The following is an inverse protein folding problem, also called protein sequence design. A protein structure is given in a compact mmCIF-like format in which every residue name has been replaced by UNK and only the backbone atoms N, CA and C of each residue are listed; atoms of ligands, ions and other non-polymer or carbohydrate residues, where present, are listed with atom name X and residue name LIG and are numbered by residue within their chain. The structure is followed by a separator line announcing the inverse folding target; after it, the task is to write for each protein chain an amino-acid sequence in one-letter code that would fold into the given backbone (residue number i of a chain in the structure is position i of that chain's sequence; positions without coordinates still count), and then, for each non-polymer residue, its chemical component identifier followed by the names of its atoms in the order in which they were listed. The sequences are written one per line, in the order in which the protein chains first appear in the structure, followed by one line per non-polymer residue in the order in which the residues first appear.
data_IF_620572139470
#
_entry.id   IF_620572139470
#
_cell.length_a   1.000
_cell.length_b   1.000
_cell.length_c   1.000
_cell.angle_alpha   90.00
_cell.angle_beta   90.00
_cell.angle_gamma   90.00
#
_symmetry.space_group_name_H-M   'P 1'
#
loop_
_entity.id
_entity.type
_entity.pdbx_description
1 polymer ?
2 polymer ?
3 non-polymer ?
4 non-polymer ?
5 non-polymer ?
6 water ?
#
# COMPACT_ATOMS: atom_id res chain seq x y z
N UNK A 17 1.64 34.62 -11.83
CA UNK A 17 0.70 33.65 -11.20
C UNK A 17 1.35 32.27 -11.07
N UNK A 18 1.07 31.61 -9.95
CA UNK A 18 1.58 30.27 -9.67
C UNK A 18 0.41 29.37 -9.28
N UNK A 19 0.12 28.36 -10.10
CA UNK A 19 -0.98 27.45 -9.80
C UNK A 19 -0.46 26.16 -9.18
N UNK A 20 -0.87 25.90 -7.94
CA UNK A 20 -0.35 24.77 -7.16
C UNK A 20 -1.21 23.51 -7.27
N UNK A 21 -0.65 22.51 -7.94
CA UNK A 21 -1.34 21.25 -8.23
C UNK A 21 -0.78 20.15 -7.33
N UNK A 22 -1.67 19.31 -6.81
CA UNK A 22 -1.26 18.11 -6.06
C UNK A 22 -1.74 16.87 -6.81
N UNK A 23 -0.82 15.92 -6.99
CA UNK A 23 -1.17 14.61 -7.55
C UNK A 23 -1.59 13.69 -6.41
N UNK A 24 -2.79 13.14 -6.51
CA UNK A 24 -3.24 12.11 -5.56
C UNK A 24 -3.70 10.84 -6.26
N UNK A 25 -3.77 9.74 -5.50
CA UNK A 25 -4.13 8.45 -6.09
C UNK A 25 -3.32 7.31 -5.51
N UNK A 26 -3.86 6.09 -5.58
CA UNK A 26 -3.17 4.90 -5.05
C UNK A 26 -1.79 4.68 -5.66
N UNK A 27 -0.95 3.91 -4.97
CA UNK A 27 0.37 3.59 -5.50
C UNK A 27 0.22 2.91 -6.84
N UNK A 28 1.03 3.34 -7.82
CA UNK A 28 1.10 2.63 -9.09
C UNK A 28 0.08 3.03 -10.15
N UNK A 29 -0.67 4.10 -9.90
CA UNK A 29 -1.69 4.53 -10.87
C UNK A 29 -1.12 5.32 -12.05
N UNK A 30 0.04 5.95 -11.83
CA UNK A 30 0.72 6.74 -12.85
C UNK A 30 0.92 8.21 -12.50
N UNK A 31 0.88 8.56 -11.22
CA UNK A 31 1.09 9.97 -10.83
C UNK A 31 2.44 10.50 -11.32
N UNK A 32 3.50 9.72 -11.08
CA UNK A 32 4.85 10.11 -11.47
C UNK A 32 5.02 10.13 -12.99
N UNK A 33 4.55 9.07 -13.66
CA UNK A 33 4.61 8.99 -15.11
C UNK A 33 3.87 10.16 -15.77
N UNK A 34 2.68 10.47 -15.25
CA UNK A 34 1.93 11.65 -15.72
C UNK A 34 2.69 12.97 -15.53
N UNK A 35 3.25 13.15 -14.35
CA UNK A 35 3.98 14.38 -14.01
C UNK A 35 5.19 14.58 -14.92
N UNK A 36 5.94 13.50 -15.13
CA UNK A 36 7.17 13.55 -15.92
C UNK A 36 6.90 13.66 -17.44
N UNK A 37 5.78 13.08 -17.89
CA UNK A 37 5.32 13.27 -19.27
C UNK A 37 4.98 14.75 -19.50
N UNK A 38 4.20 15.32 -18.60
CA UNK A 38 3.89 16.76 -18.67
C UNK A 38 5.14 17.62 -18.61
N UNK A 39 6.01 17.35 -17.65
CA UNK A 39 7.18 18.20 -17.39
C UNK A 39 8.23 18.15 -18.49
N UNK A 40 8.61 16.94 -18.89
CA UNK A 40 9.78 16.73 -19.75
C UNK A 40 9.50 15.93 -21.03
N UNK A 41 8.23 15.65 -21.29
CA UNK A 41 7.80 15.01 -22.53
C UNK A 41 8.53 13.69 -22.77
N UNK A 42 8.50 12.84 -21.74
CA UNK A 42 9.14 11.54 -21.75
C UNK A 42 8.27 10.56 -20.97
N UNK A 43 8.26 9.30 -21.37
CA UNK A 43 7.58 8.27 -20.59
C UNK A 43 8.59 7.56 -19.70
N UNK A 44 8.47 7.80 -18.39
CA UNK A 44 9.38 7.26 -17.39
C UNK A 44 8.72 6.09 -16.67
N UNK A 45 9.28 4.91 -16.86
CA UNK A 45 8.70 3.68 -16.31
C UNK A 45 9.31 3.33 -14.97
N UNK A 46 8.49 2.79 -14.08
CA UNK A 46 8.92 2.41 -12.74
C UNK A 46 9.77 3.46 -11.98
N UNK A 47 9.33 4.72 -11.98
CA UNK A 47 9.93 5.74 -11.12
C UNK A 47 9.75 5.28 -9.68
N UNK A 48 10.77 5.48 -8.84
CA UNK A 48 10.77 5.00 -7.45
C UNK A 48 9.42 5.24 -6.76
N UNK A 49 8.68 4.14 -6.45
CA UNK A 49 7.33 4.25 -5.89
C UNK A 49 7.21 5.15 -4.66
N UNK A 50 8.16 5.07 -3.73
CA UNK A 50 8.08 5.83 -2.47
C UNK A 50 8.74 7.20 -2.54
N UNK A 51 9.12 7.63 -3.74
CA UNK A 51 9.80 8.92 -3.89
C UNK A 51 8.82 10.01 -4.29
N UNK A 52 8.87 11.12 -3.56
CA UNK A 52 8.08 12.30 -3.89
C UNK A 52 8.99 13.41 -4.40
N UNK A 53 8.46 14.27 -5.28
CA UNK A 53 9.19 15.45 -5.73
C UNK A 53 8.26 16.58 -6.14
N UNK A 54 8.78 17.80 -6.10
CA UNK A 54 8.06 18.97 -6.58
C UNK A 54 8.66 19.43 -7.89
N UNK A 55 7.80 19.97 -8.76
CA UNK A 55 8.20 20.41 -10.07
C UNK A 55 7.58 21.77 -10.33
N UNK A 56 8.27 22.58 -11.12
CA UNK A 56 7.79 23.89 -11.47
C UNK A 56 8.16 24.19 -12.91
N UNK A 57 7.21 24.72 -13.68
CA UNK A 57 7.51 25.15 -15.05
C UNK A 57 6.61 26.28 -15.55
N UNK A 58 7.19 27.13 -16.39
CA UNK A 58 6.48 28.23 -17.01
C UNK A 58 5.70 27.66 -18.19
N UNK A 59 4.43 28.04 -18.29
CA UNK A 59 3.57 27.62 -19.41
C UNK A 59 2.77 28.82 -19.91
N UNK A 60 2.32 28.77 -21.16
CA UNK A 60 1.38 29.76 -21.65
C UNK A 60 -0.03 29.20 -21.60
N UNK A 61 -0.84 29.79 -20.72
CA UNK A 61 -2.20 29.35 -20.50
C UNK A 61 -3.16 30.38 -21.07
N UNK A 62 -3.80 30.04 -22.18
CA UNK A 62 -4.72 30.92 -22.89
C UNK A 62 -4.14 32.32 -23.06
N UNK A 63 -2.94 32.36 -23.62
CA UNK A 63 -2.24 33.61 -23.95
C UNK A 63 -1.56 34.31 -22.79
N UNK A 64 -1.60 33.73 -21.60
CA UNK A 64 -0.94 34.33 -20.45
C UNK A 64 0.13 33.43 -19.86
N UNK A 65 1.30 34.02 -19.61
CA UNK A 65 2.41 33.30 -19.04
C UNK A 65 2.21 33.13 -17.54
N UNK A 66 2.17 31.87 -17.11
CA UNK A 66 2.00 31.51 -15.71
C UNK A 66 2.96 30.38 -15.37
N UNK A 67 3.10 30.10 -14.08
CA UNK A 67 3.89 28.95 -13.64
C UNK A 67 2.96 27.91 -13.03
N UNK A 68 3.23 26.65 -13.32
CA UNK A 68 2.54 25.56 -12.65
C UNK A 68 3.49 24.95 -11.61
N UNK A 69 2.92 24.58 -10.48
CA UNK A 69 3.64 23.97 -9.40
C UNK A 69 2.99 22.62 -9.18
N UNK A 70 3.75 21.54 -9.36
CA UNK A 70 3.23 20.19 -9.19
C UNK A 70 3.95 19.50 -8.04
N UNK A 71 3.18 19.01 -7.06
CA UNK A 71 3.68 18.07 -6.07
C UNK A 71 3.25 16.67 -6.48
N UNK A 72 4.21 15.85 -6.89
CA UNK A 72 4.00 14.42 -7.17
C UNK A 72 4.20 13.67 -5.86
N UNK A 73 3.10 13.37 -5.18
CA UNK A 73 3.19 12.73 -3.87
C UNK A 73 3.55 11.27 -4.02
N UNK A 74 4.30 10.78 -3.04
CA UNK A 74 4.54 9.36 -2.88
C UNK A 74 3.33 8.82 -2.10
N UNK A 75 3.26 9.17 -0.82
CA UNK A 75 2.04 8.95 -0.02
C UNK A 75 2.09 7.79 0.97
N UNK A 76 3.06 6.90 0.81
CA UNK A 76 3.20 5.73 1.69
C UNK A 76 3.55 6.11 3.13
N UNK A 77 4.08 7.31 3.35
CA UNK A 77 4.52 7.72 4.67
C UNK A 77 4.04 9.12 4.99
N UNK A 78 3.00 9.56 4.31
CA UNK A 78 2.48 10.91 4.52
C UNK A 78 1.40 10.89 5.58
N UNK A 79 1.87 10.97 6.83
CA UNK A 79 1.04 10.90 8.03
C UNK A 79 0.18 12.15 8.14
N UNK A 80 -0.79 12.10 9.05
CA UNK A 80 -1.82 13.14 9.19
C UNK A 80 -1.30 14.55 9.00
N UNK A 81 -0.26 14.92 9.74
CA UNK A 81 0.24 16.31 9.69
C UNK A 81 0.88 16.66 8.33
N UNK A 82 1.53 15.69 7.70
CA UNK A 82 2.16 15.89 6.41
C UNK A 82 1.11 16.10 5.31
N UNK A 83 0.16 15.17 5.21
CA UNK A 83 -0.86 15.22 4.14
C UNK A 83 -1.84 16.37 4.35
N UNK A 84 -2.15 16.68 5.60
CA UNK A 84 -3.04 17.79 5.91
C UNK A 84 -2.40 19.10 5.49
N UNK A 85 -1.09 19.23 5.71
CA UNK A 85 -0.37 20.43 5.32
C UNK A 85 -0.41 20.67 3.82
N UNK A 86 -0.15 19.61 3.03
CA UNK A 86 -0.09 19.78 1.58
C UNK A 86 -1.45 19.82 0.88
N UNK A 87 -2.45 19.18 1.48
CA UNK A 87 -3.85 19.36 1.04
C UNK A 87 -4.29 20.81 1.26
N UNK A 88 -3.88 21.41 2.37
CA UNK A 88 -4.21 22.81 2.64
C UNK A 88 -3.51 23.78 1.68
N UNK A 89 -2.24 23.52 1.41
CA UNK A 89 -1.46 24.37 0.51
C UNK A 89 -1.87 24.21 -0.97
N UNK A 90 -2.27 22.99 -1.34
CA UNK A 90 -2.69 22.71 -2.71
C UNK A 90 -3.90 23.52 -3.13
N UNK A 91 -3.91 23.95 -4.39
CA UNK A 91 -5.02 24.74 -4.92
C UNK A 91 -5.92 23.93 -5.85
N UNK A 92 -5.35 22.90 -6.48
CA UNK A 92 -6.09 22.02 -7.38
C UNK A 92 -5.53 20.62 -7.30
N UNK A 93 -6.37 19.63 -7.60
CA UNK A 93 -6.02 18.25 -7.42
C UNK A 93 -6.29 17.44 -8.67
N UNK A 94 -5.29 16.67 -9.09
CA UNK A 94 -5.48 15.60 -10.06
C UNK A 94 -5.61 14.30 -9.30
N UNK A 95 -6.82 13.75 -9.32
CA UNK A 95 -7.11 12.51 -8.60
C UNK A 95 -7.07 11.35 -9.58
N UNK A 96 -5.97 10.59 -9.52
CA UNK A 96 -5.67 9.61 -10.56
C UNK A 96 -5.99 8.22 -10.06
N UNK A 97 -6.60 7.43 -10.95
CA UNK A 97 -6.70 6.00 -10.76
C UNK A 97 -6.27 5.32 -12.05
N UNK A 98 -6.04 4.02 -12.00
CA UNK A 98 -5.74 3.25 -13.20
C UNK A 98 -7.01 2.56 -13.67
N UNK A 99 -7.32 2.68 -14.95
CA UNK A 99 -8.51 2.00 -15.49
C UNK A 99 -8.40 0.48 -15.40
N UNK A 100 -7.18 -0.03 -15.15
CA UNK A 100 -6.95 -1.46 -15.00
C UNK A 100 -7.07 -1.97 -13.57
N UNK A 101 -7.33 -1.07 -12.62
CA UNK A 101 -7.36 -1.43 -11.20
C UNK A 101 -8.55 -0.84 -10.47
N UNK A 102 -9.59 -1.65 -10.30
CA UNK A 102 -10.83 -1.24 -9.63
C UNK A 102 -10.57 -0.70 -8.22
N UNK A 103 -9.64 -1.33 -7.52
CA UNK A 103 -9.27 -0.91 -6.16
C UNK A 103 -8.79 0.54 -6.13
N UNK A 104 -8.01 0.92 -7.14
CA UNK A 104 -7.52 2.31 -7.26
C UNK A 104 -8.67 3.28 -7.55
N UNK A 105 -9.66 2.84 -8.33
CA UNK A 105 -10.86 3.63 -8.55
C UNK A 105 -11.67 3.80 -7.26
N UNK A 106 -11.89 2.69 -6.56
CA UNK A 106 -12.63 2.73 -5.30
C UNK A 106 -11.96 3.72 -4.35
N UNK A 107 -10.63 3.67 -4.29
CA UNK A 107 -9.84 4.53 -3.39
C UNK A 107 -10.01 6.02 -3.62
N UNK A 108 -10.42 6.42 -4.83
CA UNK A 108 -10.51 7.85 -5.16
C UNK A 108 -11.44 8.62 -4.21
N UNK A 109 -12.50 7.95 -3.75
CA UNK A 109 -13.44 8.55 -2.82
C UNK A 109 -12.76 8.92 -1.49
N UNK A 110 -11.80 8.10 -1.08
CA UNK A 110 -11.03 8.35 0.16
C UNK A 110 -10.16 9.60 0.08
N UNK A 111 -9.38 9.72 -1.01
CA UNK A 111 -8.54 10.90 -1.21
C UNK A 111 -9.39 12.16 -1.25
N UNK A 112 -10.51 12.10 -1.97
CA UNK A 112 -11.39 13.26 -2.05
C UNK A 112 -12.00 13.64 -0.69
N UNK A 113 -12.43 12.64 0.09
CA UNK A 113 -12.97 12.93 1.42
C UNK A 113 -11.94 13.66 2.26
N UNK A 114 -10.70 13.16 2.27
CA UNK A 114 -9.65 13.74 3.09
C UNK A 114 -9.24 15.13 2.61
N UNK A 115 -9.26 15.35 1.30
CA UNK A 115 -9.07 16.69 0.75
C UNK A 115 -10.19 17.63 1.20
N UNK A 116 -11.44 17.20 1.02
CA UNK A 116 -12.61 17.99 1.44
C UNK A 116 -12.63 18.30 2.94
N UNK A 117 -12.18 17.36 3.76
CA UNK A 117 -12.14 17.56 5.21
C UNK A 117 -11.23 18.72 5.64
N UNK A 118 -10.12 18.90 4.93
CA UNK A 118 -9.18 19.98 5.28
C UNK A 118 -9.46 21.31 4.59
N UNK A 119 -10.06 21.23 3.40
CA UNK A 119 -10.31 22.42 2.60
C UNK A 119 -11.67 23.02 2.88
N UNK A 120 -12.58 22.20 3.40
CA UNK A 120 -13.94 22.63 3.76
C UNK A 120 -14.57 23.49 2.65
N UNK A 121 -14.30 23.07 1.41
CA UNK A 121 -14.75 23.75 0.21
C UNK A 121 -14.99 22.70 -0.85
N UNK A 122 -16.25 22.47 -1.17
CA UNK A 122 -16.61 21.50 -2.21
C UNK A 122 -16.25 22.00 -3.60
N UNK A 123 -16.03 23.31 -3.74
CA UNK A 123 -15.70 23.93 -5.02
C UNK A 123 -14.22 23.88 -5.38
N UNK A 124 -13.47 23.08 -4.63
CA UNK A 124 -12.03 22.88 -4.88
C UNK A 124 -11.76 22.35 -6.30
N UNK A 125 -10.88 23.03 -7.06
CA UNK A 125 -10.46 22.53 -8.36
C UNK A 125 -9.98 21.07 -8.24
N UNK A 126 -10.55 20.20 -9.08
CA UNK A 126 -10.43 18.77 -8.91
C UNK A 126 -10.81 18.14 -10.25
N UNK A 127 -9.94 17.27 -10.76
CA UNK A 127 -10.22 16.45 -11.94
C UNK A 127 -10.04 14.99 -11.61
N UNK A 128 -11.00 14.16 -12.02
CA UNK A 128 -10.86 12.71 -11.91
C UNK A 128 -10.15 12.19 -13.15
N UNK A 129 -9.05 11.47 -12.94
CA UNK A 129 -8.19 11.04 -14.04
C UNK A 129 -8.10 9.52 -14.11
N UNK A 130 -8.63 8.95 -15.19
CA UNK A 130 -8.50 7.52 -15.43
C UNK A 130 -7.30 7.29 -16.30
N UNK A 131 -6.19 6.86 -15.69
CA UNK A 131 -4.93 6.70 -16.41
C UNK A 131 -4.76 5.29 -16.97
N UNK A 132 -3.76 5.14 -17.84
CA UNK A 132 -3.42 3.87 -18.53
C UNK A 132 -4.46 3.51 -19.58
N UNK A 133 -4.92 4.51 -20.33
CA UNK A 133 -5.93 4.32 -21.38
C UNK A 133 -5.45 3.44 -22.54
N UNK A 134 -4.13 3.30 -22.67
CA UNK A 134 -3.55 2.41 -23.66
C UNK A 134 -3.78 0.94 -23.32
N UNK A 135 -4.19 0.67 -22.09
CA UNK A 135 -4.40 -0.68 -21.60
C UNK A 135 -5.87 -1.08 -21.62
N UNK A 136 -6.56 -0.70 -22.69
CA UNK A 136 -7.98 -1.01 -22.86
C UNK A 136 -8.26 -2.51 -22.72
N UNK A 137 -7.31 -3.32 -23.19
CA UNK A 137 -7.44 -4.77 -23.15
C UNK A 137 -7.47 -5.35 -21.72
N UNK A 138 -7.03 -4.56 -20.74
CA UNK A 138 -6.99 -4.98 -19.34
C UNK A 138 -7.89 -4.10 -18.44
N UNK A 139 -8.86 -3.41 -19.05
CA UNK A 139 -9.72 -2.48 -18.31
C UNK A 139 -10.61 -3.21 -17.30
N UNK A 140 -10.64 -2.67 -16.07
CA UNK A 140 -11.47 -3.19 -14.98
C UNK A 140 -12.56 -2.20 -14.57
N UNK A 141 -12.29 -0.92 -14.80
CA UNK A 141 -13.21 0.17 -14.44
C UNK A 141 -13.91 0.67 -15.69
N UNK A 142 -15.24 0.58 -15.70
CA UNK A 142 -16.02 1.03 -16.85
C UNK A 142 -16.02 2.55 -16.96
N UNK A 143 -16.14 3.06 -18.18
CA UNK A 143 -16.22 4.51 -18.42
C UNK A 143 -17.50 5.06 -17.78
N UNK A 144 -18.55 4.24 -17.85
CA UNK A 144 -19.84 4.53 -17.24
C UNK A 144 -19.72 4.86 -15.75
N UNK A 145 -19.10 3.97 -14.98
CA UNK A 145 -18.96 4.18 -13.54
C UNK A 145 -18.13 5.43 -13.20
N UNK A 146 -17.04 5.64 -13.94
CA UNK A 146 -16.17 6.78 -13.71
C UNK A 146 -16.86 8.10 -14.08
N UNK A 147 -17.53 8.13 -15.24
CA UNK A 147 -18.28 9.31 -15.65
C UNK A 147 -19.42 9.62 -14.67
N UNK A 148 -20.10 8.58 -14.20
CA UNK A 148 -21.16 8.73 -13.20
C UNK A 148 -20.64 9.32 -11.89
N UNK A 149 -19.48 8.83 -11.45
CA UNK A 149 -18.86 9.38 -10.24
C UNK A 149 -18.43 10.84 -10.42
N UNK A 150 -17.84 11.15 -11.58
CA UNK A 150 -17.44 12.52 -11.88
C UNK A 150 -18.62 13.50 -11.85
N UNK A 151 -19.75 13.09 -12.42
CA UNK A 151 -20.95 13.92 -12.41
C UNK A 151 -21.49 14.12 -10.99
N UNK A 152 -21.48 13.04 -10.21
CA UNK A 152 -21.90 13.06 -8.81
C UNK A 152 -21.07 14.08 -8.02
N UNK A 153 -19.78 14.17 -8.37
CA UNK A 153 -18.83 15.03 -7.71
C UNK A 153 -18.73 16.43 -8.33
N UNK A 154 -19.52 16.67 -9.38
CA UNK A 154 -19.45 17.91 -10.17
C UNK A 154 -18.03 18.25 -10.65
N UNK A 155 -17.35 17.25 -11.19
CA UNK A 155 -16.01 17.46 -11.76
C UNK A 155 -15.96 16.78 -13.13
N UNK A 156 -14.94 17.10 -13.91
CA UNK A 156 -14.73 16.43 -15.17
C UNK A 156 -13.91 15.16 -15.02
N UNK A 157 -14.20 14.20 -15.90
CA UNK A 157 -13.44 12.96 -15.97
C UNK A 157 -12.70 12.94 -17.29
N UNK A 158 -11.42 12.64 -17.24
CA UNK A 158 -10.58 12.56 -18.44
C UNK A 158 -9.75 11.28 -18.39
N UNK A 159 -9.75 10.52 -19.48
CA UNK A 159 -8.92 9.32 -19.57
C UNK A 159 -7.59 9.65 -20.22
N UNK A 160 -6.50 9.25 -19.56
CA UNK A 160 -5.15 9.61 -19.99
C UNK A 160 -4.25 8.40 -20.19
N UNK A 161 -3.13 8.63 -20.88
CA UNK A 161 -2.05 7.66 -20.90
C UNK A 161 -0.72 8.40 -20.86
N UNK A 162 0.05 8.19 -19.80
CA UNK A 162 1.41 8.73 -19.73
C UNK A 162 2.34 8.04 -20.74
N UNK A 163 1.94 6.86 -21.21
CA UNK A 163 2.71 6.13 -22.20
C UNK A 163 2.57 6.72 -23.61
N UNK A 164 1.34 7.07 -24.00
CA UNK A 164 1.07 7.56 -25.35
C UNK A 164 0.91 9.08 -25.40
N UNK A 165 0.96 9.72 -24.23
CA UNK A 165 0.71 11.17 -24.07
C UNK A 165 -0.77 11.57 -24.11
N UNK A 166 -1.66 10.60 -24.32
CA UNK A 166 -3.11 10.85 -24.44
C UNK A 166 -3.67 11.72 -23.32
N UNK A 167 -4.17 12.90 -23.70
CA UNK A 167 -4.82 13.83 -22.78
C UNK A 167 -3.99 14.31 -21.58
N UNK A 168 -2.67 14.08 -21.62
CA UNK A 168 -1.80 14.46 -20.49
C UNK A 168 -1.71 15.98 -20.29
N UNK A 169 -1.31 16.72 -21.32
CA UNK A 169 -1.35 18.18 -21.26
C UNK A 169 -2.74 18.69 -20.88
N UNK A 170 -3.77 18.07 -21.46
CA UNK A 170 -5.16 18.46 -21.19
C UNK A 170 -5.50 18.52 -19.70
N UNK A 171 -5.20 17.46 -18.95
CA UNK A 171 -5.57 17.41 -17.52
C UNK A 171 -4.87 18.50 -16.70
N UNK A 172 -3.60 18.76 -17.00
CA UNK A 172 -2.86 19.79 -16.27
C UNK A 172 -3.34 21.20 -16.62
N UNK A 173 -3.57 21.43 -17.90
CA UNK A 173 -4.10 22.72 -18.37
C UNK A 173 -5.54 22.96 -17.90
N UNK A 174 -6.40 21.95 -18.01
CA UNK A 174 -7.77 22.06 -17.54
C UNK A 174 -7.86 22.35 -16.03
N UNK A 175 -7.05 21.67 -15.24
CA UNK A 175 -6.97 21.94 -13.81
C UNK A 175 -6.50 23.38 -13.52
N UNK A 176 -5.50 23.85 -14.27
CA UNK A 176 -5.00 25.22 -14.13
C UNK A 176 -6.10 26.25 -14.40
N UNK A 177 -6.88 26.01 -15.44
CA UNK A 177 -8.03 26.85 -15.78
C UNK A 177 -9.05 26.92 -14.64
N UNK A 178 -9.30 25.77 -14.01
CA UNK A 178 -10.16 25.73 -12.82
C UNK A 178 -9.57 26.48 -11.63
N UNK A 179 -8.27 26.31 -11.38
CA UNK A 179 -7.61 27.05 -10.29
C UNK A 179 -7.70 28.56 -10.56
N UNK A 180 -7.43 28.95 -11.80
CA UNK A 180 -7.50 30.34 -12.23
C UNK A 180 -8.89 30.96 -12.05
N UNK A 181 -9.92 30.21 -12.45
CA UNK A 181 -11.32 30.66 -12.30
C UNK A 181 -11.71 30.83 -10.83
N UNK A 182 -11.21 29.94 -9.98
CA UNK A 182 -11.47 29.98 -8.54
C UNK A 182 -10.77 31.19 -7.90
N UNK A 183 -9.58 31.52 -8.38
CA UNK A 183 -8.83 32.69 -7.93
C UNK A 183 -9.47 34.00 -8.37
N UNK A 184 -10.19 33.95 -9.49
CA UNK A 184 -10.91 35.13 -10.02
C UNK A 184 -12.07 35.51 -9.11
N UNK A 185 -12.58 34.55 -8.35
CA UNK A 185 -13.59 34.77 -7.31
C UNK A 185 -13.00 34.47 -5.92
N UNK A 186 -12.37 35.45 -5.28
CA UNK A 186 -12.30 36.85 -5.72
C UNK A 186 -10.96 37.16 -6.39
N UNK B 17 22.51 -19.62 10.05
CA UNK B 17 21.43 -20.43 10.70
C UNK B 17 20.43 -19.58 11.51
N UNK B 18 19.16 -19.91 11.32
CA UNK B 18 18.05 -19.21 11.92
C UNK B 18 17.43 -20.07 13.01
N UNK B 19 17.29 -19.50 14.20
CA UNK B 19 16.64 -20.17 15.33
C UNK B 19 15.23 -20.56 14.93
N UNK B 20 14.86 -21.81 15.23
CA UNK B 20 13.50 -22.28 15.00
C UNK B 20 13.03 -22.97 16.26
N UNK B 21 12.06 -22.37 16.93
CA UNK B 21 11.60 -22.92 18.21
C UNK B 21 10.78 -24.19 18.06
N UNK B 22 11.12 -25.16 18.91
CA UNK B 22 10.51 -26.49 18.88
C UNK B 22 9.63 -26.73 20.10
N UNK B 23 9.51 -25.71 20.95
CA UNK B 23 8.76 -25.82 22.19
C UNK B 23 8.11 -24.49 22.53
N UNK B 24 6.82 -24.55 22.84
CA UNK B 24 6.02 -23.35 23.14
C UNK B 24 6.54 -22.56 24.34
N UNK B 25 6.92 -23.24 25.41
CA UNK B 25 7.42 -22.57 26.62
C UNK B 25 8.74 -21.84 26.38
N UNK B 26 9.63 -22.46 25.59
CA UNK B 26 10.88 -21.81 25.20
C UNK B 26 10.63 -20.58 24.35
N UNK B 27 9.71 -20.69 23.40
CA UNK B 27 9.38 -19.60 22.49
C UNK B 27 8.85 -18.41 23.27
N UNK B 28 7.94 -18.68 24.21
CA UNK B 28 7.41 -17.67 25.11
C UNK B 28 8.51 -17.01 25.95
N UNK B 29 9.45 -17.81 26.44
CA UNK B 29 10.56 -17.31 27.24
C UNK B 29 11.40 -16.33 26.43
N UNK B 30 11.71 -16.71 25.19
CA UNK B 30 12.46 -15.86 24.26
C UNK B 30 11.68 -14.58 23.95
N UNK B 31 10.41 -14.74 23.58
CA UNK B 31 9.53 -13.60 23.27
C UNK B 31 9.39 -12.61 24.41
N UNK B 32 9.06 -13.11 25.60
CA UNK B 32 8.97 -12.25 26.79
C UNK B 32 10.26 -11.48 27.07
N UNK B 33 11.40 -12.14 26.86
CA UNK B 33 12.71 -11.51 27.06
C UNK B 33 12.92 -10.31 26.13
N UNK B 34 12.38 -10.39 24.92
CA UNK B 34 12.47 -9.28 23.97
C UNK B 34 11.49 -8.20 24.38
N UNK B 35 10.25 -8.62 24.64
CA UNK B 35 9.17 -7.69 24.97
C UNK B 35 9.52 -6.79 26.16
N UNK B 36 10.16 -7.36 27.17
CA UNK B 36 10.55 -6.64 28.39
C UNK B 36 11.38 -5.38 28.10
N UNK B 37 12.12 -5.39 26.99
CA UNK B 37 13.04 -4.30 26.68
C UNK B 37 12.45 -3.23 25.76
N UNK B 38 11.27 -3.48 25.18
CA UNK B 38 10.73 -2.59 24.14
C UNK B 38 10.46 -1.20 24.66
N UNK B 39 9.85 -1.12 25.84
CA UNK B 39 9.47 0.16 26.43
C UNK B 39 8.47 0.92 25.57
N UNK B 40 7.45 0.21 25.09
CA UNK B 40 6.38 0.82 24.28
C UNK B 40 5.56 1.81 25.10
N UNK B 41 5.09 2.87 24.43
CA UNK B 41 4.24 3.86 25.08
C UNK B 41 2.80 3.32 25.18
N UNK B 42 1.98 4.01 25.96
CA UNK B 42 0.57 3.67 26.08
C UNK B 42 -0.14 3.67 24.71
N UNK B 43 0.08 4.71 23.93
CA UNK B 43 -0.56 4.84 22.62
C UNK B 43 -0.05 3.78 21.64
N UNK B 44 1.23 3.42 21.75
CA UNK B 44 1.82 2.38 20.92
C UNK B 44 1.20 1.01 21.21
N UNK B 45 1.08 0.67 22.49
CA UNK B 45 0.41 -0.57 22.92
C UNK B 45 -1.04 -0.63 22.44
N UNK B 46 -1.76 0.48 22.60
CA UNK B 46 -3.16 0.58 22.14
C UNK B 46 -3.32 0.37 20.63
N UNK B 47 -2.39 0.90 19.84
CA UNK B 47 -2.41 0.73 18.39
C UNK B 47 -2.16 -0.74 18.04
N UNK B 48 -1.26 -1.36 18.80
CA UNK B 48 -0.92 -2.77 18.60
C UNK B 48 -2.08 -3.70 18.99
N UNK B 49 -2.71 -3.42 20.13
CA UNK B 49 -3.87 -4.21 20.59
C UNK B 49 -4.98 -4.16 19.54
N UNK B 50 -5.29 -2.94 19.10
CA UNK B 50 -6.28 -2.71 18.05
C UNK B 50 -5.93 -3.41 16.75
N UNK B 51 -4.64 -3.43 16.39
CA UNK B 51 -4.21 -4.17 15.22
C UNK B 51 -4.60 -5.65 15.29
N UNK B 52 -4.36 -6.28 16.44
CA UNK B 52 -4.66 -7.72 16.58
C UNK B 52 -6.15 -8.03 16.43
N UNK B 53 -6.99 -7.03 16.70
CA UNK B 53 -8.45 -7.13 16.53
C UNK B 53 -8.93 -6.79 15.12
N UNK B 54 -8.11 -6.09 14.33
CA UNK B 54 -8.57 -5.46 13.10
C UNK B 54 -7.60 -5.58 11.92
N UNK B 55 -6.64 -6.49 12.03
CA UNK B 55 -5.55 -6.63 11.07
C UNK B 55 -6.00 -6.68 9.61
N UNK B 56 -6.91 -7.60 9.29
CA UNK B 56 -7.36 -7.79 7.90
C UNK B 56 -7.99 -6.52 7.29
N UNK B 57 -8.61 -5.68 8.12
CA UNK B 57 -9.16 -4.40 7.69
C UNK B 57 -8.06 -3.36 7.40
N UNK B 58 -7.13 -3.19 8.34
CA UNK B 58 -6.00 -2.27 8.20
C UNK B 58 -5.13 -2.67 7.01
N UNK B 59 -4.78 -3.96 6.97
CA UNK B 59 -3.95 -4.52 5.89
C UNK B 59 -4.68 -4.49 4.55
N UNK B 60 -5.99 -4.71 4.59
CA UNK B 60 -6.84 -4.59 3.39
C UNK B 60 -6.77 -3.23 2.74
N UNK B 61 -6.83 -2.17 3.54
CA UNK B 61 -6.75 -0.82 3.02
C UNK B 61 -5.36 -0.48 2.50
N UNK B 62 -4.33 -1.00 3.17
CA UNK B 62 -2.96 -0.81 2.73
C UNK B 62 -2.74 -1.49 1.38
N UNK B 63 -3.27 -2.71 1.24
CA UNK B 63 -3.17 -3.45 -0.01
C UNK B 63 -3.97 -2.78 -1.13
N UNK B 64 -5.16 -2.30 -0.82
CA UNK B 64 -6.02 -1.62 -1.80
C UNK B 64 -5.31 -0.39 -2.38
N UNK B 65 -4.46 0.24 -1.58
CA UNK B 65 -3.79 1.48 -1.97
C UNK B 65 -2.32 1.34 -2.28
N UNK B 66 -1.84 0.10 -2.30
CA UNK B 66 -0.42 -0.21 -2.48
C UNK B 66 0.46 0.64 -1.56
N UNK B 67 0.02 0.76 -0.30
CA UNK B 67 0.82 1.41 0.75
C UNK B 67 0.59 2.88 0.96
N UNK B 68 -0.16 3.52 0.06
CA UNK B 68 -0.43 4.95 0.18
C UNK B 68 -1.47 5.18 1.29
N UNK B 69 -1.17 6.11 2.20
CA UNK B 69 -1.98 6.31 3.42
C UNK B 69 -2.64 7.70 3.48
N UNK B 70 -2.39 8.55 2.50
CA UNK B 70 -2.90 9.93 2.58
C UNK B 70 -4.42 10.08 2.34
N UNK B 71 -5.08 8.98 1.99
CA UNK B 71 -6.54 8.94 1.93
C UNK B 71 -7.18 8.28 3.15
N UNK B 72 -6.36 7.90 4.14
CA UNK B 72 -6.86 7.22 5.33
C UNK B 72 -7.52 8.24 6.28
N UNK B 73 -8.63 7.83 6.95
CA UNK B 73 -9.23 8.72 7.95
C UNK B 73 -8.31 8.91 9.17
N UNK B 74 -8.59 9.95 9.98
CA UNK B 74 -7.74 10.34 11.11
C UNK B 74 -7.34 9.20 12.03
N UNK B 75 -8.34 8.43 12.48
CA UNK B 75 -8.07 7.36 13.43
C UNK B 75 -7.14 6.31 12.85
N UNK B 76 -7.39 5.92 11.60
CA UNK B 76 -6.60 4.89 10.93
C UNK B 76 -5.17 5.36 10.60
N UNK B 77 -5.03 6.61 10.14
CA UNK B 77 -3.71 7.11 9.75
C UNK B 77 -2.81 7.30 10.99
N UNK B 78 -3.41 7.68 12.12
CA UNK B 78 -2.67 7.83 13.37
C UNK B 78 -2.23 6.45 13.89
N UNK B 79 -3.10 5.46 13.78
CA UNK B 79 -2.74 4.08 14.14
C UNK B 79 -1.57 3.58 13.30
N UNK B 80 -1.61 3.85 12.01
CA UNK B 80 -0.53 3.44 11.10
C UNK B 80 0.79 4.09 11.52
N UNK B 81 0.76 5.39 11.81
CA UNK B 81 1.94 6.11 12.27
C UNK B 81 2.52 5.51 13.55
N UNK B 82 1.65 5.13 14.48
CA UNK B 82 2.09 4.56 15.76
C UNK B 82 2.71 3.20 15.56
N UNK B 83 2.06 2.38 14.74
CA UNK B 83 2.56 1.05 14.38
C UNK B 83 3.93 1.17 13.72
N UNK B 84 4.01 1.98 12.67
CA UNK B 84 5.27 2.22 11.95
C UNK B 84 6.44 2.57 12.88
N UNK B 85 6.19 3.50 13.79
CA UNK B 85 7.24 4.06 14.62
C UNK B 85 7.60 3.15 15.80
N UNK B 86 6.67 2.29 16.21
CA UNK B 86 6.94 1.36 17.30
C UNK B 86 8.05 0.37 16.95
N UNK B 87 8.23 0.12 15.64
CA UNK B 87 9.32 -0.76 15.18
C UNK B 87 10.74 -0.21 15.43
N UNK B 88 10.85 1.08 15.73
CA UNK B 88 12.12 1.63 16.20
C UNK B 88 12.55 1.01 17.53
N UNK B 89 11.57 0.50 18.29
CA UNK B 89 11.81 -0.12 19.59
C UNK B 89 11.85 -1.66 19.55
N UNK B 90 11.45 -2.24 18.43
CA UNK B 90 11.30 -3.70 18.35
C UNK B 90 12.15 -4.32 17.24
N UNK B 91 13.27 -4.93 17.63
CA UNK B 91 14.19 -5.61 16.72
C UNK B 91 14.52 -6.99 17.25
N UNK B 92 14.74 -7.95 16.35
CA UNK B 92 15.14 -9.29 16.79
C UNK B 92 16.64 -9.34 17.10
N UNK B 93 17.01 -9.94 18.24
CA UNK B 93 18.42 -9.98 18.64
C UNK B 93 19.23 -11.03 17.88
N UNK B 94 18.55 -11.94 17.18
CA UNK B 94 19.22 -12.98 16.39
C UNK B 94 18.42 -13.37 15.15
N UNK B 95 19.09 -14.08 14.25
CA UNK B 95 18.45 -14.72 13.10
C UNK B 95 17.36 -15.67 13.60
N UNK B 96 16.15 -15.53 13.07
CA UNK B 96 15.02 -16.33 13.53
C UNK B 96 14.10 -16.74 12.39
N UNK B 97 13.54 -17.94 12.51
CA UNK B 97 12.47 -18.43 11.63
C UNK B 97 11.10 -18.03 12.17
N UNK B 98 10.28 -17.45 11.29
CA UNK B 98 8.91 -17.10 11.66
C UNK B 98 7.94 -17.82 10.73
N UNK B 99 6.76 -18.13 11.26
CA UNK B 99 5.78 -18.93 10.54
C UNK B 99 4.49 -18.16 10.29
N UNK B 100 3.94 -18.35 9.10
CA UNK B 100 2.74 -17.65 8.70
C UNK B 100 1.81 -18.55 7.90
N UNK B 101 0.51 -18.48 8.21
CA UNK B 101 -0.52 -19.16 7.43
C UNK B 101 -1.28 -18.23 6.51
N UNK B 102 -1.51 -18.67 5.28
CA UNK B 102 -2.24 -17.88 4.29
C UNK B 102 -3.31 -18.66 3.56
N UNK B 103 -4.37 -17.94 3.19
CA UNK B 103 -5.46 -18.48 2.36
C UNK B 103 -5.14 -18.27 0.89
N UNK B 104 -5.87 -18.96 -0.02
CA UNK B 104 -5.54 -18.96 -1.46
C UNK B 104 -5.41 -17.58 -2.12
N UNK B 105 -6.19 -16.59 -1.69
CA UNK B 105 -6.12 -15.25 -2.29
C UNK B 105 -4.76 -14.56 -2.15
N UNK B 106 -3.94 -15.04 -1.21
CA UNK B 106 -2.55 -14.60 -1.08
C UNK B 106 -1.73 -14.80 -2.37
N UNK B 107 -2.08 -15.82 -3.16
CA UNK B 107 -1.39 -16.10 -4.42
C UNK B 107 -1.90 -15.26 -5.60
N UNK B 108 -3.04 -14.60 -5.40
CA UNK B 108 -3.69 -13.82 -6.46
C UNK B 108 -5.17 -14.14 -6.61
N UNK B 109 -5.91 -13.19 -7.19
CA UNK B 109 -7.36 -13.36 -7.35
C UNK B 109 -7.75 -14.63 -8.12
N UNK B 110 -6.92 -15.02 -9.08
CA UNK B 110 -7.19 -16.19 -9.91
C UNK B 110 -7.04 -17.51 -9.15
N UNK B 111 -6.46 -17.47 -7.96
CA UNK B 111 -6.29 -18.66 -7.12
C UNK B 111 -7.36 -18.80 -6.04
N UNK B 112 -8.13 -17.72 -5.82
CA UNK B 112 -9.04 -17.61 -4.68
C UNK B 112 -9.95 -18.83 -4.50
N UNK B 113 -10.63 -19.23 -5.57
CA UNK B 113 -11.54 -20.38 -5.51
C UNK B 113 -11.07 -21.52 -6.40
N UNK B 114 -9.75 -21.58 -6.59
CA UNK B 114 -9.12 -22.35 -7.67
C UNK B 114 -7.94 -23.22 -7.21
N UNK B 115 -7.46 -22.96 -5.99
CA UNK B 115 -6.24 -23.59 -5.48
C UNK B 115 -6.41 -25.08 -5.17
N UNK B 116 -7.59 -25.44 -4.68
CA UNK B 116 -7.81 -26.76 -4.07
C UNK B 116 -8.55 -27.72 -4.98
N UNK B 117 -8.11 -28.97 -4.96
CA UNK B 117 -8.85 -30.07 -5.55
C UNK B 117 -10.08 -30.36 -4.69
N UNK B 118 -11.05 -31.09 -5.25
CA UNK B 118 -12.28 -31.41 -4.52
C UNK B 118 -12.04 -32.28 -3.28
N UNK B 119 -10.92 -32.99 -3.25
CA UNK B 119 -10.56 -33.83 -2.10
C UNK B 119 -9.67 -33.12 -1.08
N UNK B 120 -9.49 -31.82 -1.23
CA UNK B 120 -8.74 -31.02 -0.26
C UNK B 120 -7.25 -30.88 -0.52
N UNK B 121 -6.73 -31.62 -1.50
CA UNK B 121 -5.32 -31.48 -1.86
C UNK B 121 -5.11 -30.26 -2.76
N UNK B 122 -3.90 -29.68 -2.71
CA UNK B 122 -3.52 -28.59 -3.61
C UNK B 122 -3.52 -29.10 -5.05
N UNK B 123 -4.19 -28.37 -5.94
CA UNK B 123 -4.16 -28.73 -7.36
C UNK B 123 -2.78 -28.49 -7.96
N UNK B 124 -2.25 -29.51 -8.62
CA UNK B 124 -0.88 -29.45 -9.16
C UNK B 124 -0.69 -28.41 -10.27
N UNK B 125 -1.73 -28.18 -11.06
CA UNK B 125 -1.72 -27.12 -12.08
C UNK B 125 -1.68 -25.76 -11.41
N UNK B 126 -2.55 -25.55 -10.41
CA UNK B 126 -2.54 -24.30 -9.65
C UNK B 126 -1.18 -24.08 -9.00
N UNK B 127 -0.63 -25.14 -8.41
CA UNK B 127 0.68 -25.08 -7.75
C UNK B 127 1.79 -24.69 -8.72
N UNK B 128 1.85 -25.37 -9.87
CA UNK B 128 2.85 -25.04 -10.89
C UNK B 128 2.74 -23.60 -11.39
N UNK B 129 1.51 -23.11 -11.55
CA UNK B 129 1.29 -21.70 -11.92
C UNK B 129 1.78 -20.74 -10.83
N UNK B 130 1.51 -21.07 -9.56
CA UNK B 130 1.98 -20.26 -8.43
C UNK B 130 3.50 -20.23 -8.35
N UNK B 131 4.11 -21.40 -8.58
CA UNK B 131 5.56 -21.55 -8.58
C UNK B 131 6.22 -20.69 -9.67
N UNK B 132 5.62 -20.65 -10.86
CA UNK B 132 6.12 -19.82 -11.96
C UNK B 132 5.97 -18.33 -11.65
N UNK B 133 4.90 -17.99 -10.94
CA UNK B 133 4.59 -16.62 -10.60
C UNK B 133 5.51 -16.04 -9.51
N UNK B 134 5.90 -16.86 -8.54
CA UNK B 134 6.53 -16.34 -7.32
C UNK B 134 7.95 -16.85 -6.98
N UNK B 135 8.28 -18.05 -7.44
CA UNK B 135 9.55 -18.67 -7.05
C UNK B 135 10.74 -17.89 -7.61
N UNK B 136 11.75 -17.74 -6.76
CA UNK B 136 12.99 -17.00 -7.08
C UNK B 136 12.73 -15.55 -7.48
N UNK B 137 11.71 -14.96 -6.87
CA UNK B 137 11.35 -13.57 -7.13
C UNK B 137 11.15 -12.83 -5.81
N UNK B 138 11.37 -11.51 -5.85
CA UNK B 138 11.04 -10.64 -4.72
C UNK B 138 9.54 -10.41 -4.67
N UNK B 139 9.01 -10.29 -3.46
CA UNK B 139 7.62 -9.98 -3.26
C UNK B 139 7.48 -8.87 -2.25
N UNK B 140 6.64 -7.89 -2.57
CA UNK B 140 6.38 -6.76 -1.69
C UNK B 140 5.00 -6.90 -1.05
N UNK B 141 4.96 -6.78 0.27
CA UNK B 141 3.72 -6.85 1.03
C UNK B 141 3.37 -5.46 1.57
N UNK B 142 2.22 -4.92 1.16
CA UNK B 142 1.78 -3.60 1.61
C UNK B 142 1.24 -3.58 3.03
N UNK B 143 0.65 -4.69 3.46
CA UNK B 143 0.17 -4.83 4.82
C UNK B 143 1.27 -5.16 5.80
N UNK B 144 1.01 -4.97 7.10
CA UNK B 144 1.88 -5.52 8.15
C UNK B 144 1.80 -7.03 8.02
N UNK B 145 2.86 -7.73 8.46
CA UNK B 145 2.90 -9.18 8.35
C UNK B 145 2.86 -9.85 9.73
N UNK B 146 1.72 -10.46 10.05
CA UNK B 146 1.57 -11.21 11.29
C UNK B 146 2.15 -12.59 11.11
N UNK B 147 3.04 -12.97 12.03
CA UNK B 147 3.65 -14.31 12.00
C UNK B 147 3.63 -14.89 13.42
N UNK B 148 4.02 -16.15 13.54
CA UNK B 148 4.16 -16.80 14.85
C UNK B 148 5.57 -17.36 15.03
N UNK B 149 6.03 -17.45 16.28
CA UNK B 149 7.31 -18.09 16.59
C UNK B 149 7.35 -19.58 16.26
N UNK B 150 6.17 -20.22 16.21
CA UNK B 150 6.08 -21.63 15.84
C UNK B 150 4.93 -21.88 14.86
N UNK B 151 4.85 -23.10 14.36
CA UNK B 151 3.84 -23.48 13.36
C UNK B 151 2.78 -24.40 13.96
N UNK B 152 2.25 -24.01 15.12
CA UNK B 152 1.24 -24.80 15.84
C UNK B 152 0.00 -23.99 16.22
N UNK B 153 -0.05 -22.72 15.80
CA UNK B 153 -1.23 -21.90 16.05
C UNK B 153 -2.39 -22.30 15.11
N UNK B 154 -3.51 -21.59 15.23
CA UNK B 154 -4.69 -21.85 14.39
C UNK B 154 -4.45 -21.61 12.89
N UNK B 155 -3.39 -20.88 12.57
CA UNK B 155 -3.09 -20.52 11.19
C UNK B 155 -2.26 -21.60 10.49
N UNK B 156 -1.76 -22.55 11.27
CA UNK B 156 -0.95 -23.65 10.74
C UNK B 156 -1.77 -24.61 9.88
N UNK B 157 -3.09 -24.45 9.92
CA UNK B 157 -4.00 -25.28 9.13
C UNK B 157 -4.44 -24.64 7.82
N UNK B 158 -3.98 -23.43 7.54
CA UNK B 158 -4.29 -22.77 6.27
C UNK B 158 -3.56 -23.48 5.12
N UNK B 159 -4.06 -23.35 3.87
CA UNK B 159 -3.45 -24.13 2.77
C UNK B 159 -2.04 -23.67 2.36
N UNK B 160 -1.64 -22.46 2.78
CA UNK B 160 -0.31 -21.94 2.46
C UNK B 160 0.46 -21.59 3.73
N UNK B 161 1.62 -22.22 3.90
CA UNK B 161 2.50 -21.95 5.05
C UNK B 161 3.79 -21.26 4.58
N UNK B 162 4.09 -20.11 5.16
CA UNK B 162 5.36 -19.44 4.84
C UNK B 162 6.32 -19.49 6.03
N UNK B 163 7.55 -19.90 5.75
CA UNK B 163 8.65 -19.85 6.70
C UNK B 163 9.55 -18.69 6.32
N UNK B 164 9.53 -17.65 7.14
CA UNK B 164 10.34 -16.46 6.91
C UNK B 164 11.66 -16.54 7.64
N UNK B 165 12.76 -16.31 6.92
CA UNK B 165 14.08 -16.22 7.50
C UNK B 165 14.36 -14.76 7.79
N UNK B 166 14.38 -14.42 9.07
CA UNK B 166 14.48 -13.02 9.50
C UNK B 166 15.81 -12.78 10.21
N UNK B 167 16.63 -11.93 9.61
CA UNK B 167 17.99 -11.71 10.06
C UNK B 167 18.09 -10.90 11.35
N UNK B 168 19.13 -11.20 12.14
CA UNK B 168 19.47 -10.44 13.33
C UNK B 168 19.43 -8.94 13.07
N UNK B 169 18.81 -8.20 13.98
CA UNK B 169 18.71 -6.74 13.90
C UNK B 169 17.49 -6.21 13.15
N UNK B 170 16.77 -7.10 12.48
CA UNK B 170 15.58 -6.72 11.68
C UNK B 170 14.44 -6.25 12.58
N UNK B 171 13.63 -5.33 12.05
CA UNK B 171 12.40 -4.89 12.71
C UNK B 171 11.43 -6.06 12.83
N UNK B 172 11.07 -6.39 14.08
CA UNK B 172 10.22 -7.56 14.39
C UNK B 172 9.84 -7.49 15.86
N UNK B 173 8.54 -7.51 16.15
CA UNK B 173 8.09 -7.33 17.53
C UNK B 173 7.23 -8.46 18.06
N UNK B 174 7.61 -8.99 19.22
CA UNK B 174 6.82 -9.99 19.90
C UNK B 174 5.70 -9.30 20.66
N UNK B 175 4.48 -9.44 20.16
CA UNK B 175 3.34 -8.67 20.68
C UNK B 175 2.29 -9.54 21.40
N UNK B 176 2.57 -10.84 21.52
CA UNK B 176 1.75 -11.77 22.31
C UNK B 176 1.32 -11.22 23.70
N UNK B 177 2.27 -10.67 24.49
CA UNK B 177 1.89 -10.19 25.82
C UNK B 177 0.80 -9.11 25.86
N UNK B 178 0.49 -8.49 24.72
CA UNK B 178 -0.55 -7.47 24.66
C UNK B 178 -1.62 -7.73 23.61
N UNK B 179 -1.46 -8.81 22.86
CA UNK B 179 -2.40 -9.20 21.81
C UNK B 179 -3.78 -9.51 22.38
N UNK B 180 -4.82 -9.23 21.60
CA UNK B 180 -6.17 -9.64 21.96
C UNK B 180 -6.32 -11.16 21.87
N UNK B 181 -5.33 -11.81 21.25
CA UNK B 181 -5.32 -13.27 21.10
C UNK B 181 -3.99 -13.85 21.58
N UNK B 182 -3.79 -13.82 22.90
CA UNK B 182 -2.63 -14.45 23.53
C UNK B 182 -2.62 -15.96 23.24
N UNK B 183 -1.42 -16.51 23.02
CA UNK B 183 -1.27 -17.93 22.68
C UNK B 183 -0.84 -18.15 21.25
N UNK B 184 -0.96 -17.11 20.43
CA UNK B 184 -0.58 -17.18 19.02
C UNK B 184 0.94 -17.04 18.82
N UNK B 185 1.66 -16.67 19.90
CA UNK B 185 3.10 -16.40 19.84
C UNK B 185 3.45 -15.41 18.73
N UNK B 186 2.66 -14.33 18.62
CA UNK B 186 2.76 -13.43 17.46
C UNK B 186 4.00 -12.56 17.40
N UNK B 187 4.69 -12.63 16.26
CA UNK B 187 5.75 -11.71 15.90
C UNK B 187 5.26 -10.85 14.74
N UNK B 188 5.10 -9.55 14.99
CA UNK B 188 4.66 -8.66 13.94
C UNK B 188 5.85 -8.08 13.17
N UNK B 189 5.71 -7.99 11.85
CA UNK B 189 6.71 -7.37 11.02
C UNK B 189 6.14 -6.11 10.36
N UNK B 190 7.01 -5.12 10.07
CA UNK B 190 6.55 -3.87 9.48
C UNK B 190 5.85 -4.05 8.14
N UNK B 191 4.99 -3.08 7.81
CA UNK B 191 4.34 -3.03 6.50
C UNK B 191 5.36 -2.64 5.42
N UNK B 192 4.93 -2.75 4.17
CA UNK B 192 5.76 -2.39 3.02
C UNK B 192 7.12 -3.11 3.00
N UNK B 193 7.09 -4.39 3.36
CA UNK B 193 8.30 -5.21 3.45
C UNK B 193 8.46 -6.08 2.20
N UNK B 194 9.71 -6.25 1.78
CA UNK B 194 10.04 -7.12 0.66
C UNK B 194 10.73 -8.37 1.18
N UNK B 195 10.39 -9.52 0.59
CA UNK B 195 11.06 -10.77 0.88
C UNK B 195 11.27 -11.52 -0.42
N UNK B 196 12.25 -12.41 -0.43
CA UNK B 196 12.55 -13.20 -1.61
C UNK B 196 12.13 -14.65 -1.39
N UNK B 197 11.32 -15.17 -2.31
CA UNK B 197 10.84 -16.55 -2.19
C UNK B 197 11.89 -17.51 -2.74
N UNK B 198 12.46 -18.29 -1.82
CA UNK B 198 13.59 -19.19 -2.12
C UNK B 198 13.16 -20.59 -2.54
N UNK B 199 12.05 -21.06 -1.98
CA UNK B 199 11.60 -22.43 -2.17
C UNK B 199 10.09 -22.52 -2.03
N UNK B 200 9.48 -23.31 -2.91
CA UNK B 200 8.05 -23.60 -2.87
C UNK B 200 7.82 -25.08 -3.13
N UNK B 201 7.25 -25.78 -2.15
CA UNK B 201 6.98 -27.21 -2.30
C UNK B 201 5.65 -27.60 -1.67
N UNK B 202 5.17 -28.79 -2.03
CA UNK B 202 3.97 -29.34 -1.42
C UNK B 202 4.33 -30.09 -0.15
N UNK B 203 3.43 -30.04 0.83
CA UNK B 203 3.60 -30.81 2.05
C UNK B 203 3.53 -32.30 1.68
N UNK B 204 4.00 -33.17 2.58
CA UNK B 204 3.96 -34.62 2.30
C UNK B 204 2.50 -35.07 2.17
N UNK B 205 1.66 -34.34 2.89
CA UNK B 205 0.19 -34.38 2.83
C UNK B 205 -0.37 -34.13 1.43
N UNK B 206 0.33 -33.32 0.64
CA UNK B 206 -0.21 -32.81 -0.61
C UNK B 206 -1.28 -31.74 -0.38
N UNK B 207 -1.55 -31.45 0.89
CA UNK B 207 -2.64 -30.54 1.27
C UNK B 207 -2.21 -29.09 1.49
N UNK B 208 -0.91 -28.84 1.58
CA UNK B 208 -0.39 -27.49 1.79
C UNK B 208 0.76 -27.16 0.84
N UNK B 209 0.89 -25.87 0.53
CA UNK B 209 2.07 -25.34 -0.13
C UNK B 209 2.95 -24.78 0.98
N UNK B 210 4.20 -25.25 1.04
CA UNK B 210 5.18 -24.71 1.98
C UNK B 210 6.16 -23.81 1.25
N UNK B 211 6.16 -22.53 1.65
CA UNK B 211 7.03 -21.51 1.06
C UNK B 211 8.15 -21.15 2.04
N UNK B 212 9.39 -21.11 1.56
CA UNK B 212 10.50 -20.59 2.34
C UNK B 212 10.97 -19.29 1.71
N UNK B 213 11.03 -18.24 2.52
CA UNK B 213 11.39 -16.91 2.03
C UNK B 213 12.41 -16.23 2.93
N UNK B 214 13.25 -15.39 2.34
CA UNK B 214 14.21 -14.60 3.09
C UNK B 214 13.69 -13.18 3.21
N UNK B 215 13.49 -12.73 4.45
CA UNK B 215 13.01 -11.37 4.69
C UNK B 215 14.11 -10.38 4.38
N UNK B 216 13.79 -9.36 3.59
CA UNK B 216 14.80 -8.39 3.16
C UNK B 216 14.72 -7.11 3.97
N UNK B 217 13.51 -6.62 4.19
CA UNK B 217 13.31 -5.43 5.03
C UNK B 217 12.17 -4.55 4.58
N UNK B 218 11.97 -3.45 5.29
CA UNK B 218 10.86 -2.54 5.03
C UNK B 218 11.31 -1.20 4.45
N UNK B 219 10.42 -0.57 3.69
CA UNK B 219 10.63 0.76 3.16
C UNK B 219 10.23 1.81 4.19
N UNK B 220 9.53 1.39 5.25
CA UNK B 220 9.00 2.33 6.23
C UNK B 220 9.94 2.48 7.42
N UNK B 221 10.81 3.49 7.36
CA UNK B 221 11.84 3.68 8.38
C UNK B 221 11.88 5.11 8.94
N UNK B 222 10.85 5.49 9.72
CA UNK B 222 10.80 6.86 10.25
C UNK B 222 11.91 7.12 11.25
N UNK B 223 12.35 8.37 11.35
CA UNK B 223 13.48 8.79 12.19
C UNK B 223 13.43 8.28 13.62
#
# INVERSE_FOLDING_TARGET
GSPGISGGGGGSQNSLALHKVIMVGSGGVGKSALTLQFMYDEFVEDYEPTKADSYRKKVVLDGEEVQIDILDTAGQEDYAAIRDNYFRSGEGFLCVFSITEMESFAATADFREQILRVKEDENVPFLLVGNKSDLEDKRQVSVEEAKNRAEQWNVNYVETSAKTRANVDKVFFDLMREIRARKMEDS
GSPGISGGGGGSAYSNTYQEFTNIDQAKAWGNAQYKKYGLSKSEKEAIVSYTKSASEINGKLRQNKGVINGFPSNLIKQVELLDKSFNKMKTPENIMLFRGDDPAYLGTEFQNTLLNSNGTINKTAFEKAKAKFLNKDRLEYGYISTSLMNVSQFAGRPIITKFKVAKGSKAGYIDPISAFAGQLEMLLPRHSTYHIDDMRLSSDGKQIIITATMMGTAINPK
#
